data_IF_427888652148
#
_entry.id   IF_427888652148
#
_cell.length_a   1.000
_cell.length_b   1.000
_cell.length_c   1.000
_cell.angle_alpha   90.00
_cell.angle_beta   90.00
_cell.angle_gamma   90.00
#
_symmetry.space_group_name_H-M   'P 1'
#
loop_
_entity.id
_entity.type
_entity.pdbx_description
1 polymer ?
#
# COMPACT_ATOMS: atom_id res chain seq x y z
N UNK A 1 11.35 12.53 -10.75
CA UNK A 1 12.77 13.21 -11.23
C UNK A 1 14.08 11.84 -10.36
N UNK A 2 14.40 10.87 -11.67
CA UNK A 2 15.31 9.87 -11.25
C UNK A 2 16.59 11.00 -10.73
N UNK A 3 16.99 10.00 -9.63
CA UNK A 3 18.79 10.57 -9.34
C UNK A 3 19.89 10.27 -10.20
N UNK A 4 20.39 10.25 -10.41
CA UNK A 4 21.77 10.41 -11.21
C UNK A 4 22.47 8.89 -10.88
N UNK A 5 22.40 8.16 -12.30
CA UNK A 5 23.02 6.71 -12.04
C UNK A 5 23.99 6.48 -11.24
N UNK A 6 24.96 7.55 -11.66
CA UNK A 6 26.34 7.28 -10.43
C UNK A 6 26.30 7.33 -9.20
N UNK A 7 24.84 7.93 -8.43
CA UNK A 7 24.91 8.12 -7.09
C UNK A 7 23.71 7.28 -6.43
N UNK A 8 23.19 5.89 -6.93
CA UNK A 8 22.71 5.22 -6.80
C UNK A 8 20.97 5.27 -6.77
N UNK A 9 20.06 4.35 -6.39
CA UNK A 9 19.01 4.80 -5.30
C UNK A 9 19.19 5.14 -3.86
N UNK A 10 17.84 6.18 -3.60
CA UNK A 10 18.16 6.47 -2.18
C UNK A 10 17.31 5.65 -1.44
N UNK A 11 18.03 5.12 -0.06
CA UNK A 11 17.24 4.89 0.64
C UNK A 11 17.68 5.32 1.98
N UNK A 12 16.47 5.53 2.89
CA UNK A 12 17.24 5.85 4.60
C UNK A 12 17.69 4.80 5.21
N UNK A 13 18.79 5.06 5.95
CA UNK A 13 19.61 4.47 6.59
C UNK A 13 19.21 3.69 7.60
N UNK A 14 17.92 4.43 8.53
CA UNK A 14 17.44 3.88 9.48
C UNK A 14 15.94 2.87 8.90
N UNK A 15 16.01 2.87 7.98
CA UNK A 15 14.53 2.05 7.17
C UNK A 15 15.90 1.04 6.38
N UNK A 16 16.66 0.96 6.27
CA UNK A 16 17.73 -0.53 5.67
C UNK A 16 18.02 -1.43 7.16
N UNK A 17 18.38 -0.35 8.30
CA UNK A 17 18.69 -1.22 9.49
C UNK A 17 17.77 -2.18 10.38
N UNK A 18 16.54 -1.46 9.92
CA UNK A 18 15.19 -1.73 10.19
C UNK A 18 14.70 -3.60 9.91
N UNK A 19 15.08 -3.02 7.94
CA UNK A 19 14.92 -4.67 7.31
C UNK A 19 15.40 -5.69 7.69
N UNK A 20 16.98 -4.87 7.88
CA UNK A 20 17.92 -5.64 7.90
C UNK A 20 17.89 -6.67 9.19
N UNK A 21 17.53 -5.68 10.20
CA UNK A 21 17.35 -6.73 11.30
C UNK A 21 16.12 -7.36 11.57
N UNK A 22 14.82 -7.86 10.39
CA UNK A 22 13.81 -8.24 10.64
C UNK A 22 14.39 -9.58 9.87
N UNK A 23 13.38 -10.72 10.07
CA UNK A 23 13.55 -11.65 9.50
C UNK A 23 12.72 -11.86 7.95
N UNK A 24 12.92 -12.33 6.92
CA UNK A 24 12.28 -12.63 5.93
C UNK A 24 10.28 -13.11 6.16
N UNK A 25 9.34 -12.81 6.35
CA UNK A 25 8.47 -13.48 6.04
C UNK A 25 7.90 -12.56 7.38
N UNK A 26 8.13 -11.93 8.23
CA UNK A 26 7.86 -11.25 9.67
C UNK A 26 6.58 -10.50 8.77
N UNK A 27 5.29 -10.27 9.67
CA UNK A 27 4.03 -9.36 9.59
C UNK A 27 4.35 -8.16 10.28
N UNK A 28 5.76 -7.77 10.77
CA UNK A 28 5.37 -6.43 11.53
C UNK A 28 5.62 -5.16 10.44
N UNK A 29 5.10 -4.52 10.74
CA UNK A 29 4.78 -3.26 10.16
C UNK A 29 5.55 -2.04 10.21
N UNK A 30 6.90 -1.69 9.55
CA UNK A 30 7.72 -1.11 9.92
C UNK A 30 7.17 0.63 9.48
N UNK A 31 7.01 1.34 10.14
CA UNK A 31 6.90 2.73 10.58
C UNK A 31 7.91 2.96 9.83
N UNK A 32 7.92 4.29 8.57
CA UNK A 32 8.46 4.88 7.88
C UNK A 32 8.24 6.79 7.38
N UNK A 33 8.98 7.25 8.17
CA UNK A 33 8.62 9.06 7.18
C UNK A 33 9.33 8.93 5.88
N UNK A 34 10.50 8.25 5.94
CA UNK A 34 11.19 8.25 4.76
C UNK A 34 10.09 8.38 3.51
N UNK A 35 9.64 9.35 3.15
CA UNK A 35 8.55 9.02 1.39
C UNK A 35 9.53 8.82 0.15
N UNK A 36 10.74 9.54 0.36
CA UNK A 36 11.81 9.85 -0.61
C UNK A 36 12.78 8.58 -0.61
N UNK A 37 12.70 7.37 0.13
CA UNK A 37 13.02 6.23 -0.14
C UNK A 37 12.73 5.62 -1.32
N UNK A 38 13.46 4.68 -2.16
CA UNK A 38 13.60 3.83 -3.37
C UNK A 38 13.18 2.54 -2.72
N UNK A 39 12.45 1.74 -3.31
CA UNK A 39 11.83 0.55 -3.17
C UNK A 39 12.98 -0.30 -3.50
N UNK A 40 14.00 -1.35 -2.76
CA UNK A 40 15.11 -2.11 -2.95
C UNK A 40 14.47 -3.50 -2.90
N UNK A 41 14.74 -4.64 -3.79
CA UNK A 41 14.56 -5.77 -3.62
C UNK A 41 15.00 -6.17 -2.39
N UNK A 42 15.52 -5.98 -1.07
CA UNK A 42 15.13 -6.46 -0.18
C UNK A 42 14.44 -6.08 0.88
N UNK A 43 13.26 -5.41 0.31
CA UNK A 43 12.16 -4.70 1.15
C UNK A 43 11.07 -5.51 0.45
N UNK A 44 11.00 -6.74 -0.48
CA UNK A 44 9.96 -6.97 -0.91
C UNK A 44 9.43 -8.56 0.06
N UNK A 45 8.22 -8.60 0.13
CA UNK A 45 7.39 -9.33 1.46
C UNK A 45 7.52 -9.05 2.74
N UNK A 46 8.27 -7.31 2.70
CA UNK A 46 7.68 -7.08 4.15
C UNK A 46 6.51 -5.25 3.91
N UNK A 47 6.01 -5.55 4.98
CA UNK A 47 5.24 -4.37 5.17
C UNK A 47 5.58 -3.25 5.51
N UNK A 48 5.50 -2.26 4.68
CA UNK A 48 6.31 -0.46 4.89
C UNK A 48 4.78 0.18 5.11
N UNK A 49 4.72 0.60 6.38
CA UNK A 49 3.84 1.76 6.95
C UNK A 49 4.31 3.11 6.60
N UNK A 50 4.08 3.87 5.55
CA UNK A 50 4.24 4.88 4.48
C UNK A 50 3.75 6.08 5.21
N UNK A 51 4.13 7.16 6.01
CA UNK A 51 3.52 8.35 6.69
C UNK A 51 2.75 9.19 5.35
N UNK A 52 1.54 9.73 5.55
CA UNK A 52 1.15 10.72 4.72
C UNK A 52 1.04 12.07 4.83
N UNK A 53 1.27 12.02 5.79
CA UNK A 53 1.12 13.41 6.99
C UNK A 53 0.21 13.54 7.69
N UNK A 54 -0.64 12.26 7.65
CA UNK A 54 -1.81 12.18 9.23
C UNK A 54 -1.59 10.74 10.13
N UNK A 55 -1.25 9.72 9.00
CA UNK A 55 -1.32 8.09 9.28
C UNK A 55 -0.06 7.43 8.85
N UNK A 56 0.20 6.32 8.86
CA UNK A 56 0.81 5.25 8.21
C UNK A 56 0.31 4.36 7.26
N UNK A 57 0.47 4.84 6.48
CA UNK A 57 -0.32 3.65 5.44
C UNK A 57 0.62 2.59 5.10
N UNK A 58 -0.12 1.09 5.35
CA UNK A 58 0.57 0.28 5.49
C UNK A 58 0.51 -0.37 4.03
N UNK A 59 1.53 -0.81 3.40
CA UNK A 59 1.77 -0.83 1.72
C UNK A 59 2.97 -2.36 1.59
N UNK A 60 2.03 -3.32 1.46
CA UNK A 60 2.71 -4.87 0.78
C UNK A 60 3.48 -4.84 0.13
N UNK A 61 4.88 -4.55 0.13
CA UNK A 61 5.68 -4.55 -1.43
C UNK A 61 5.86 -5.87 -1.89
N UNK A 62 5.66 -5.58 -3.27
CA UNK A 62 6.00 -6.82 -4.25
C UNK A 62 6.77 -6.04 -5.09
N UNK A 63 7.21 -7.86 -5.65
CA UNK A 63 8.44 -7.43 -6.84
C UNK A 63 8.47 -6.04 -7.84
N UNK A 64 7.02 -5.85 -8.27
CA UNK A 64 6.39 -4.81 -9.15
C UNK A 64 7.18 -3.22 -8.91
N UNK A 65 7.08 -3.18 -7.13
CA UNK A 65 6.66 -1.94 -7.10
C UNK A 65 8.76 -1.14 -6.69
N UNK A 66 9.43 -2.73 -7.14
CA UNK A 66 10.79 -2.43 -7.24
C UNK A 66 11.62 -1.01 -8.50
N UNK A 67 11.83 0.20 -7.87
CA UNK A 67 12.18 1.33 -8.58
C UNK A 67 11.62 2.34 -8.27
N UNK A 68 10.18 1.89 -7.74
CA UNK A 68 9.49 3.05 -7.11
C UNK A 68 9.68 4.05 -6.03
N UNK A 69 9.34 5.30 -5.96
CA UNK A 69 9.44 5.78 -3.94
C UNK A 69 8.25 5.13 -3.21
N UNK A 70 8.77 5.19 -1.84
CA UNK A 70 7.81 4.78 -1.25
C UNK A 70 6.22 5.48 -1.41
N UNK A 71 6.73 7.24 -0.85
CA UNK A 71 5.74 7.96 -1.11
C UNK A 71 5.25 7.66 -2.61
N UNK A 72 4.91 7.25 -3.77
CA UNK A 72 3.77 6.87 -4.82
C UNK A 72 3.04 6.20 -4.35
N UNK A 73 2.84 5.18 -3.00
CA UNK A 73 1.82 4.04 -2.71
C UNK A 73 1.54 4.65 -1.46
N UNK A 74 1.51 5.99 -1.20
CA UNK A 74 0.93 7.22 0.11
C UNK A 74 0.19 8.26 -0.57
N UNK A 75 -0.75 8.34 -0.63
CA UNK A 75 -1.73 9.16 -1.11
C UNK A 75 -1.95 10.73 -0.09
N UNK A 76 -1.33 11.80 -0.17
CA UNK A 76 -1.45 12.69 0.81
C UNK A 76 -2.59 13.58 0.87
N UNK A 77 -2.97 13.42 -0.11
CA UNK A 77 -4.30 14.26 0.08
C UNK A 77 -5.71 13.56 -1.07
N UNK A 78 -6.59 13.83 0.10
CA UNK A 78 -7.97 13.10 -0.52
C UNK A 78 -8.32 14.18 -1.80
N UNK A 79 -8.35 13.37 -2.91
CA UNK A 79 -9.32 13.91 -4.23
C UNK A 79 -10.59 14.54 -4.36
N UNK A 80 -11.01 15.37 -3.91
CA UNK A 80 -12.23 15.71 -3.83
C UNK A 80 -12.85 16.36 -4.86
N UNK A 81 -13.93 15.51 -5.70
CA UNK A 81 -14.42 15.88 -7.25
C UNK A 81 -15.53 16.86 -6.93
N UNK A 82 -15.44 17.70 -7.81
CA UNK A 82 -17.25 18.80 -7.68
C UNK A 82 -17.92 18.42 -8.32
N UNK A 83 -18.45 17.11 -7.87
CA UNK A 83 -19.91 16.56 -8.43
C UNK A 83 -20.61 16.99 -7.50
N UNK A 84 -21.67 17.22 -7.79
CA UNK A 84 -23.22 17.63 -7.42
C UNK A 84 -24.42 16.41 -6.36
N UNK A 85 -24.96 17.02 -5.62
CA UNK A 85 -25.89 15.32 -5.30
C UNK A 85 -26.18 14.30 -5.92
N UNK A 86 -26.12 14.72 -7.19
CA UNK A 86 -26.71 13.06 -8.23
C UNK A 86 -25.05 12.47 -8.23
N UNK A 87 -24.04 12.98 -8.60
CA UNK A 87 -23.47 12.26 -8.55
C UNK A 87 -22.33 11.75 -7.47
N UNK A 88 -23.00 12.01 -5.98
CA UNK A 88 -22.41 11.50 -5.16
C UNK A 88 -23.59 10.34 -5.07
N UNK A 89 -24.87 10.45 -5.36
CA UNK A 89 -25.96 9.72 -5.34
C UNK A 89 -25.31 7.89 -6.18
N UNK A 90 -24.84 8.24 -7.01
CA UNK A 90 -24.66 7.27 -8.00
C UNK A 90 -23.51 6.70 -7.96
N UNK A 91 -22.66 7.52 -7.27
CA UNK A 91 -20.92 6.89 -6.64
C UNK A 91 -21.69 6.16 -5.44
N UNK A 92 -22.12 6.65 -4.63
CA UNK A 92 -22.46 5.61 -3.21
C UNK A 92 -23.01 4.17 -3.83
N UNK A 93 -24.10 4.51 -4.50
CA UNK A 93 -24.90 3.28 -5.16
C UNK A 93 -23.87 2.29 -5.68
N UNK A 94 -23.18 2.78 -6.82
CA UNK A 94 -21.94 1.98 -7.41
C UNK A 94 -21.34 0.78 -6.29
N UNK A 95 -20.51 2.11 -4.87
CA UNK A 95 -19.75 1.39 -3.82
C UNK A 95 -20.57 0.22 -3.07
N UNK A 96 -22.08 0.97 -3.08
CA UNK A 96 -22.69 -0.32 -2.13
C UNK A 96 -22.67 -1.65 -3.25
N UNK A 97 -23.45 -1.49 -4.58
CA UNK A 97 -23.40 -2.36 -5.22
C UNK A 97 -22.02 -3.26 -5.24
N UNK A 98 -20.89 -2.61 -5.20
CA UNK A 98 -19.35 -2.90 -5.38
C UNK A 98 -19.19 -4.20 -4.09
N UNK A 99 -19.43 -3.26 -2.46
CA UNK A 99 -19.37 -4.26 -1.17
C UNK A 99 -20.24 -5.28 -1.70
N UNK A 100 -21.80 -5.45 -2.35
CA UNK A 100 -22.28 -6.46 -2.26
C UNK A 100 -21.81 -7.61 -3.37
N UNK A 101 -21.27 -7.35 -4.23
CA UNK A 101 -20.45 -8.02 -5.07
C UNK A 101 -19.57 -8.68 -4.27
N UNK A 102 -18.85 -8.51 -3.77
CA UNK A 102 -17.08 -8.77 -3.22
C UNK A 102 -17.73 -9.58 -1.69
N UNK A 103 -18.87 -9.38 -1.21
CA UNK A 103 -19.25 -10.14 -0.13
C UNK A 103 -20.10 -11.67 -0.76
N UNK A 104 -21.07 -11.49 -1.44
CA UNK A 104 -21.40 -12.75 -2.41
C UNK A 104 -20.20 -13.57 -3.23
N UNK A 105 -18.93 -13.30 -3.53
CA UNK A 105 -17.67 -14.19 -4.43
C UNK A 105 -17.16 -14.56 -2.53
N UNK A 106 -17.30 -14.09 -1.59
CA UNK A 106 -16.70 -14.41 -0.50
C UNK A 106 -17.39 -16.07 0.12
N UNK A 107 -18.29 -16.27 -0.52
CA UNK A 107 -19.28 -16.98 0.57
C UNK A 107 -19.63 -18.73 0.18
N UNK A 108 -19.00 -19.05 -1.73
CA UNK A 108 -19.04 -20.49 -1.94
C UNK A 108 -18.56 -21.60 -1.36
N UNK A 109 -17.52 -21.11 -0.13
CA UNK A 109 -16.22 -22.53 -0.20
C UNK A 109 -16.48 -22.75 1.75
N UNK A 110 -17.45 -22.32 2.19
CA UNK A 110 -17.78 -23.25 3.73
C UNK A 110 -18.89 -23.81 3.74
N UNK A 111 -19.68 -24.16 2.85
CA UNK A 111 -21.01 -25.29 2.94
C UNK A 111 -20.83 -26.44 1.61
N UNK A 112 -20.21 -27.24 2.65
CA UNK A 112 -20.40 -28.92 2.02
C UNK A 112 -20.84 -29.47 3.12
N UNK A 113 -22.08 -29.96 3.54
CA UNK A 113 -22.52 -31.13 4.31
C UNK A 113 -22.59 -32.13 4.59
N UNK A 114 -21.11 -32.33 5.43
CA UNK A 114 -20.90 -33.37 5.81
C UNK A 114 -22.26 -34.14 6.90
N UNK A 115 -23.02 -35.35 5.79
CA UNK A 115 -23.76 -36.57 6.18
C UNK A 115 -23.21 -37.62 5.31
#
# INVERSE_FOLDING_TARGET
MSRSLKKGPFVDEKLLKKIKSLSPGSKEIIKTWSRASTITPEMVGFTIGVHNGRVHVPVAVAEEMVGHKLGEFSLTRKFVRHGGKMQRELEAAQKAAETAKAQTEKEPAAAAPKK
#
